data_IF_998778856614
#
_entry.id   IF_998778856614
#
_cell.length_a   1.000
_cell.length_b   1.000
_cell.length_c   1.000
_cell.angle_alpha   90.00
_cell.angle_beta   90.00
_cell.angle_gamma   90.00
#
_symmetry.space_group_name_H-M   'P 1'
#
loop_
_entity.id
_entity.type
_entity.pdbx_description
1 polymer ?
#
# COMPACT_ATOMS: atom_id res chain seq x y z
N UNK A 1 -20.46 -2.72 -5.65
CA UNK A 1 -18.79 -2.60 -4.99
C UNK A 1 -18.21 -1.51 -5.25
N UNK A 2 -17.29 -0.98 -4.62
CA UNK A 2 -16.81 0.55 -4.32
C UNK A 2 -15.52 0.67 -5.02
N UNK A 3 -14.70 0.77 -6.15
CA UNK A 3 -13.48 1.05 -6.25
C UNK A 3 -12.89 1.97 -6.48
N UNK A 4 -11.57 2.57 -5.99
CA UNK A 4 -10.86 3.88 -5.90
C UNK A 4 -10.02 3.51 -7.30
N UNK A 5 -9.33 4.93 -8.05
CA UNK A 5 -8.89 4.61 -9.49
C UNK A 5 -8.02 6.02 -9.23
N UNK A 6 -6.88 6.32 -9.44
CA UNK A 6 -6.31 7.04 -9.31
C UNK A 6 -5.09 6.89 -10.28
N UNK A 7 -4.88 7.87 -10.99
CA UNK A 7 -3.92 7.87 -12.45
C UNK A 7 -3.08 9.22 -12.45
N UNK A 8 -1.77 8.89 -12.57
CA UNK A 8 -0.92 9.92 -12.50
C UNK A 8 -0.34 10.35 -14.16
N UNK A 9 0.49 11.35 -14.44
CA UNK A 9 1.10 11.48 -15.86
C UNK A 9 2.54 11.32 -15.66
N UNK A 10 3.57 11.09 -16.41
CA UNK A 10 4.73 10.77 -16.13
C UNK A 10 5.39 12.16 -15.83
N UNK A 11 4.72 13.22 -14.83
CA UNK A 11 5.22 14.11 -14.15
C UNK A 11 4.43 14.03 -12.80
N UNK A 12 4.02 13.36 -12.47
CA UNK A 12 3.49 12.65 -10.88
C UNK A 12 3.11 13.77 -10.74
N UNK A 13 1.67 14.08 -11.71
CA UNK A 13 0.46 15.31 -11.62
C UNK A 13 -0.81 14.21 -11.86
N UNK A 14 -1.44 14.39 -10.78
CA UNK A 14 -2.75 13.25 -10.69
C UNK A 14 -3.71 14.58 -12.17
N UNK A 15 -3.84 13.59 -13.31
CA UNK A 15 -4.56 13.77 -13.95
C UNK A 15 -5.94 13.42 -14.11
N UNK A 16 -6.61 12.37 -13.12
CA UNK A 16 -7.63 12.33 -13.13
C UNK A 16 -7.69 11.04 -11.91
N UNK A 17 -8.97 11.43 -11.00
CA UNK A 17 -9.03 10.15 -10.37
C UNK A 17 -10.67 10.26 -9.94
N UNK A 18 -11.34 8.92 -9.40
CA UNK A 18 -12.54 8.87 -9.40
C UNK A 18 -12.84 7.39 -8.45
N UNK A 19 -13.90 7.40 -7.78
CA UNK A 19 -14.92 6.84 -7.50
C UNK A 19 -15.73 5.85 -7.74
N UNK A 20 -15.69 4.77 -8.46
CA UNK A 20 -16.56 3.86 -9.36
C UNK A 20 -17.72 3.43 -8.47
N UNK A 21 -18.74 2.74 -8.68
CA UNK A 21 -20.03 1.61 -8.67
C UNK A 21 -20.26 1.25 -9.68
N UNK A 22 -20.30 -0.49 -9.24
CA UNK A 22 -20.69 -1.24 -10.42
C UNK A 22 -21.48 -2.47 -9.18
N UNK A 23 -22.80 -2.87 -9.96
CA UNK A 23 -23.59 -4.13 -10.16
C UNK A 23 -22.87 -5.12 -9.87
N UNK A 24 -22.39 -6.59 -9.08
CA UNK A 24 -22.65 -7.31 -9.04
C UNK A 24 -23.12 -8.83 -9.13
N UNK A 25 -23.39 -9.93 -9.84
CA UNK A 25 -23.68 -11.12 -9.71
C UNK A 25 -23.43 -11.79 -8.34
N UNK A 26 -24.23 -12.79 -7.93
CA UNK A 26 -23.58 -13.42 -6.83
C UNK A 26 -22.36 -14.40 -7.08
N UNK A 27 -22.28 -14.22 -8.18
CA UNK A 27 -21.33 -15.29 -8.42
C UNK A 27 -20.05 -14.32 -8.18
N UNK A 28 -19.81 -13.26 -8.99
CA UNK A 28 -19.03 -12.00 -9.28
C UNK A 28 -18.68 -11.83 -7.24
N UNK A 29 -20.07 -12.07 -6.53
CA UNK A 29 -19.19 -11.55 -5.03
C UNK A 29 -18.74 -12.65 -4.69
N UNK A 30 -18.86 -13.95 -4.85
CA UNK A 30 -18.43 -14.71 -4.44
C UNK A 30 -16.55 -15.55 -4.93
N UNK A 31 -16.66 -14.85 -5.88
CA UNK A 31 -15.14 -14.92 -6.66
C UNK A 31 -14.30 -15.02 -5.60
N UNK A 32 -13.55 -15.86 -5.96
CA UNK A 32 -12.25 -15.90 -5.13
C UNK A 32 -11.46 -14.87 -6.40
N UNK A 33 -11.31 -13.49 -5.73
CA UNK A 33 -10.09 -12.66 -6.74
C UNK A 33 -9.12 -13.05 -5.79
N UNK A 34 -8.44 -14.23 -6.02
CA UNK A 34 -7.19 -13.82 -5.41
C UNK A 34 -6.05 -13.12 -5.84
N UNK A 35 -6.10 -12.53 -6.77
CA UNK A 35 -4.66 -11.26 -7.09
C UNK A 35 -5.52 -10.37 -7.76
N UNK A 36 -4.36 -8.67 -7.53
CA UNK A 36 -4.55 -7.89 -8.45
C UNK A 36 -3.44 -8.25 -9.34
N UNK A 37 -3.70 -8.76 -10.73
CA UNK A 37 -2.98 -8.89 -12.04
C UNK A 37 -4.26 -8.83 -12.92
N UNK A 38 -4.02 -9.80 -14.25
CA UNK A 38 -4.50 -9.87 -15.25
C UNK A 38 -6.23 -10.88 -14.99
N UNK A 39 -6.11 -11.58 -13.85
CA UNK A 39 -7.17 -12.13 -13.34
C UNK A 39 -8.34 -11.18 -12.79
N UNK A 40 -7.94 -10.07 -11.71
CA UNK A 40 -8.64 -8.98 -11.11
C UNK A 40 -9.22 -7.95 -12.41
N UNK A 41 -8.15 -7.45 -12.91
CA UNK A 41 -8.16 -6.41 -14.13
C UNK A 41 -10.01 -7.35 -15.12
N UNK A 42 -9.55 -8.42 -15.53
CA UNK A 42 -10.52 -9.10 -16.48
C UNK A 42 -11.90 -9.45 -15.14
N UNK A 43 -11.91 -9.62 -13.99
CA UNK A 43 -13.07 -9.03 -13.45
C UNK A 43 -13.53 -8.06 -12.90
N UNK A 44 -12.62 -6.72 -12.88
CA UNK A 44 -13.25 -5.65 -12.56
C UNK A 44 -13.75 -5.15 -14.22
N UNK A 45 -13.55 -5.67 -15.35
CA UNK A 45 -13.56 -5.46 -16.84
C UNK A 45 -15.21 -5.83 -16.98
N UNK A 46 -15.30 -7.19 -16.09
CA UNK A 46 -16.73 -7.65 -16.08
C UNK A 46 -17.82 -7.53 -15.31
N UNK A 47 -17.48 -6.42 -14.39
CA UNK A 47 -18.35 -5.23 -13.62
C UNK A 47 -19.52 -4.75 -14.52
N UNK A 48 -20.92 -4.84 -13.90
CA UNK A 48 -21.89 -3.86 -14.73
C UNK A 48 -21.65 -2.56 -13.97
N UNK A 49 -20.93 -1.36 -14.75
CA UNK A 49 -20.68 -0.51 -14.15
C UNK A 49 -22.05 0.69 -14.18
N UNK A 50 -22.10 0.81 -12.86
CA UNK A 50 -23.13 1.74 -12.89
C UNK A 50 -23.23 3.54 -12.93
N UNK A 51 -22.09 3.97 -11.91
CA UNK A 51 -21.09 5.11 -12.87
C UNK A 51 -20.16 5.53 -11.49
N UNK A 52 -19.40 6.72 -11.68
CA UNK A 52 -18.45 7.18 -11.21
C UNK A 52 -18.54 8.69 -10.78
N UNK A 53 -17.95 9.09 -9.71
CA UNK A 53 -17.99 10.71 -9.32
C UNK A 53 -16.28 10.67 -9.46
N UNK A 54 -16.22 11.95 -9.85
CA UNK A 54 -14.22 11.95 -10.20
C UNK A 54 -13.88 12.87 -10.11
N UNK A 55 -13.00 13.27 -10.22
CA UNK A 55 -11.81 14.52 -10.78
C UNK A 55 -10.99 14.66 -12.24
N UNK A 56 -10.81 15.42 -13.22
CA UNK A 56 -10.23 15.13 -14.24
C UNK A 56 -10.02 16.95 -14.65
N UNK A 57 -8.73 16.49 -15.07
CA UNK A 57 -7.93 17.73 -15.63
C UNK A 57 -8.33 18.27 -17.21
N UNK A 58 -8.10 19.01 -17.92
CA UNK A 58 -8.74 19.48 -19.31
C UNK A 58 -8.56 17.93 -19.96
N UNK A 59 -7.49 17.30 -20.04
CA UNK A 59 -7.10 16.81 -20.99
C UNK A 59 -7.84 15.08 -21.18
N UNK A 60 -8.26 15.03 -19.51
CA UNK A 60 -8.71 14.00 -19.13
C UNK A 60 -10.16 13.47 -19.31
N UNK A 61 -10.79 15.42 -19.21
CA UNK A 61 -12.25 15.42 -19.53
C UNK A 61 -12.61 15.30 -20.81
N UNK A 62 -11.89 15.19 -21.95
CA UNK A 62 -11.63 14.98 -23.33
C UNK A 62 -12.25 13.69 -23.76
N UNK A 63 -11.47 12.58 -22.67
CA UNK A 63 -11.86 11.37 -22.59
C UNK A 63 -12.83 10.66 -21.85
N UNK A 64 -14.02 11.32 -21.03
CA UNK A 64 -14.85 10.32 -19.76
C UNK A 64 -15.21 9.97 -20.25
N UNK A 65 -15.71 9.26 -21.31
CA UNK A 65 -16.34 8.01 -21.69
C UNK A 65 -15.25 7.05 -21.56
N UNK A 66 -14.04 7.23 -22.41
CA UNK A 66 -12.66 5.85 -22.62
C UNK A 66 -12.97 5.91 -20.88
N UNK A 67 -12.36 6.74 -20.21
CA UNK A 67 -11.53 6.67 -18.52
C UNK A 67 -12.94 5.98 -17.63
N UNK A 68 -14.10 6.72 -17.70
CA UNK A 68 -15.16 6.20 -16.68
C UNK A 68 -15.74 4.80 -17.00
N UNK A 69 -16.09 4.64 -18.72
CA UNK A 69 -16.92 3.65 -19.43
C UNK A 69 -17.94 4.03 -19.09
N UNK A 70 -18.47 5.43 -19.06
CA UNK A 70 -20.19 5.90 -18.89
C UNK A 70 -20.47 6.77 -20.13
N UNK A 71 -21.43 7.48 -20.13
CA UNK A 71 -22.05 7.33 -21.64
C UNK A 71 -22.71 9.08 -21.25
N UNK A 72 -22.45 9.25 -19.83
CA UNK A 72 -23.31 10.68 -19.49
C UNK A 72 -22.74 11.37 -18.19
N UNK A 73 -22.15 12.49 -18.59
CA UNK A 73 -21.75 13.63 -17.66
C UNK A 73 -22.26 14.64 -17.18
N UNK A 74 -22.55 14.73 -15.82
CA UNK A 74 -22.85 15.99 -15.01
C UNK A 74 -22.21 16.46 -14.34
N UNK A 75 -21.50 17.66 -14.68
CA UNK A 75 -20.96 18.77 -14.10
C UNK A 75 -21.05 18.78 -12.51
N UNK A 76 -20.48 18.70 -11.68
CA UNK A 76 -20.81 19.52 -10.18
C UNK A 76 -20.07 19.55 -9.92
N UNK A 77 -19.07 20.93 -10.55
CA UNK A 77 -17.92 21.49 -10.15
C UNK A 77 -17.01 21.95 -10.82
N UNK A 78 -16.34 23.08 -10.32
CA UNK A 78 -14.91 22.84 -10.53
C UNK A 78 -13.96 23.16 -9.56
N UNK A 79 -12.40 23.46 -9.75
CA UNK A 79 -11.53 24.12 -9.08
C UNK A 79 -11.77 25.19 -8.55
N UNK A 80 -11.17 26.27 -7.83
CA UNK A 80 -10.93 27.46 -7.72
C UNK A 80 -10.22 28.32 -8.88
N UNK A 81 -8.90 27.64 -9.47
CA UNK A 81 -8.48 27.38 -10.43
C UNK A 81 -9.04 27.33 -11.68
N UNK A 82 -9.87 26.58 -11.75
CA UNK A 82 -10.75 25.95 -12.96
C UNK A 82 -10.01 25.11 -13.96
N UNK A 83 -8.94 24.20 -13.42
CA UNK A 83 -7.81 23.30 -13.98
C UNK A 83 -8.72 22.39 -13.60
N UNK A 84 -9.48 21.62 -13.03
CA UNK A 84 -9.96 20.17 -12.88
C UNK A 84 -11.61 20.64 -12.42
N UNK A 85 -12.27 19.59 -13.06
CA UNK A 85 -13.47 19.18 -12.92
C UNK A 85 -13.73 18.06 -12.51
N UNK A 86 -15.33 18.59 -11.66
CA UNK A 86 -15.74 17.25 -11.02
C UNK A 86 -17.09 17.00 -11.88
N UNK A 87 -16.64 15.65 -12.11
CA UNK A 87 -18.25 14.64 -12.77
C UNK A 87 -18.78 13.65 -12.01
N UNK A 88 -20.18 13.76 -12.30
CA UNK A 88 -20.89 12.24 -11.78
C UNK A 88 -21.21 11.86 -13.38
N UNK A 89 -20.62 10.62 -13.61
CA UNK A 89 -20.75 9.67 -14.93
C UNK A 89 -22.11 8.56 -14.42
N UNK A 90 -22.14 8.52 -14.94
CA UNK A 90 -23.37 7.46 -15.26
C UNK A 90 -23.86 6.75 -16.59
N UNK A 91 -24.25 5.65 -16.72
CA UNK A 91 -24.43 5.10 -18.45
C UNK A 91 -26.06 4.90 -18.21
N UNK A 92 -26.59 5.07 -19.17
CA UNK A 92 -27.95 5.74 -19.91
C UNK A 92 -28.73 4.02 -19.55
N UNK A 93 -27.94 3.29 -19.67
CA UNK A 93 -28.32 1.46 -19.55
C UNK A 93 -27.98 0.49 -18.47
N UNK A 94 -27.35 1.79 -17.43
CA UNK A 94 -27.77 1.08 -15.91
C UNK A 94 -28.91 0.72 -15.09
N UNK A 95 -28.80 0.20 -14.27
CA UNK A 95 -30.14 0.35 -12.90
C UNK A 95 -31.00 0.95 -12.66
N UNK A 96 -31.91 1.82 -13.28
CA UNK A 96 -32.27 3.22 -13.30
C UNK A 96 -32.54 3.27 -11.45
N UNK A 97 -32.73 2.60 -10.69
CA UNK A 97 -32.90 2.87 -9.65
C UNK A 97 -31.55 2.87 -8.23
N UNK A 98 -30.65 2.25 -9.14
CA UNK A 98 -29.12 2.29 -8.16
C UNK A 98 -28.87 3.99 -8.83
N UNK A 99 -28.91 4.56 -10.09
CA UNK A 99 -28.88 5.47 -11.14
C UNK A 99 -28.95 6.31 -10.27
N UNK A 100 -30.46 6.56 -10.09
CA UNK A 100 -31.55 7.24 -8.75
C UNK A 100 -30.65 7.52 -7.64
N UNK A 101 -30.00 6.50 -6.98
CA UNK A 101 -29.34 6.44 -5.62
C UNK A 101 -28.25 7.18 -5.46
N UNK A 102 -27.07 7.17 -6.73
CA UNK A 102 -26.08 7.68 -6.55
C UNK A 102 -26.20 9.46 -7.38
N UNK A 103 -27.19 9.75 -7.73
CA UNK A 103 -27.82 11.08 -8.12
C UNK A 103 -28.21 11.84 -6.49
N UNK A 104 -28.30 11.10 -5.45
CA UNK A 104 -29.06 11.68 -4.24
C UNK A 104 -27.61 11.56 -3.34
N UNK A 105 -26.37 11.16 -4.04
CA UNK A 105 -24.89 11.64 -3.32
C UNK A 105 -24.70 12.96 -3.19
N UNK A 106 -24.69 13.51 -1.74
CA UNK A 106 -24.47 15.12 -1.88
C UNK A 106 -22.62 14.98 -1.52
N UNK A 107 -22.65 15.63 -2.69
CA UNK A 107 -20.77 16.25 -3.15
C UNK A 107 -20.67 17.59 -2.45
N UNK A 108 -19.57 17.30 -1.42
CA UNK A 108 -19.14 18.68 -1.19
C UNK A 108 -17.56 19.08 -1.20
N UNK A 109 -17.68 19.91 -2.76
CA UNK A 109 -16.39 20.09 -3.35
C UNK A 109 -15.72 21.56 -2.35
N UNK A 110 -14.40 20.87 -1.70
CA UNK A 110 -14.19 21.71 -0.85
C UNK A 110 -12.90 22.01 -2.12
N UNK A 111 -12.11 22.89 -1.67
CA UNK A 111 -11.01 23.54 -2.66
C UNK A 111 -9.49 22.58 -2.31
N UNK A 112 -9.41 21.79 -3.58
CA UNK A 112 -8.44 21.12 -3.57
C UNK A 112 -6.98 21.67 -3.20
N UNK A 113 -5.90 21.41 -2.13
CA UNK A 113 -5.10 21.52 -1.98
C UNK A 113 -4.33 21.10 -3.38
N UNK A 114 -3.40 21.71 -3.95
CA UNK A 114 -2.48 21.68 -5.15
C UNK A 114 -2.76 19.97 -4.56
N UNK A 115 -2.53 18.93 -5.61
CA UNK A 115 -1.59 17.56 -5.49
C UNK A 115 -0.25 18.19 -5.18
N UNK A 116 0.04 18.00 -4.44
CA UNK A 116 1.86 18.08 -3.80
C UNK A 116 1.46 16.38 -3.77
N UNK A 117 2.61 15.99 -4.77
CA UNK A 117 3.19 14.61 -4.80
C UNK A 117 4.17 14.29 -3.75
N UNK A 118 3.36 14.69 -2.38
CA UNK A 118 3.67 14.58 -0.77
C UNK A 118 3.33 12.96 -1.19
N UNK A 119 4.12 11.90 -1.99
CA UNK A 119 4.80 10.88 -1.04
C UNK A 119 3.76 11.34 0.55
N UNK A 120 3.85 10.35 1.16
CA UNK A 120 3.12 10.29 2.32
C UNK A 120 4.48 10.43 3.19
N UNK A 121 5.56 10.20 2.26
CA UNK A 121 7.04 10.24 2.96
C UNK A 121 8.07 11.49 2.01
N UNK A 122 7.39 12.30 1.33
CA UNK A 122 7.90 13.54 1.04
C UNK A 122 7.89 14.77 2.06
N UNK A 123 8.71 14.35 3.04
CA UNK A 123 8.88 15.57 3.56
C UNK A 123 9.71 16.79 3.18
N UNK A 124 9.51 17.63 3.75
CA UNK A 124 10.96 18.89 3.32
C UNK A 124 11.99 17.61 4.41
N UNK A 125 12.81 16.95 3.70
CA UNK A 125 13.74 16.16 4.30
C UNK A 125 14.89 17.07 4.75
N UNK A 126 14.77 16.73 6.29
CA UNK A 126 16.13 17.23 6.39
C UNK A 126 17.31 16.23 5.56
N UNK A 127 17.56 17.07 4.37
CA UNK A 127 18.35 16.07 3.13
C UNK A 127 19.59 16.07 4.03
N UNK A 128 19.90 15.14 5.10
CA UNK A 128 21.42 15.36 5.77
C UNK A 128 21.49 13.81 5.59
N UNK A 129 20.40 12.68 5.48
CA UNK A 129 20.34 11.39 5.46
C UNK A 129 20.02 10.66 4.17
N UNK A 130 20.72 10.15 3.54
CA UNK A 130 20.42 9.52 2.40
C UNK A 130 20.14 8.01 2.61
N UNK A 131 18.87 7.46 2.87
CA UNK A 131 18.22 6.39 3.11
C UNK A 131 19.66 4.76 2.87
N UNK A 132 20.62 4.75 1.53
CA UNK A 132 21.45 3.79 1.12
C UNK A 132 22.78 4.23 2.51
N UNK A 133 22.93 5.92 2.88
CA UNK A 133 23.56 5.72 3.88
C UNK A 133 23.40 5.45 5.16
N UNK A 134 22.53 4.58 5.57
CA UNK A 134 22.07 4.29 6.71
C UNK A 134 22.46 2.64 6.89
N UNK A 135 23.76 2.93 7.42
CA UNK A 135 24.17 1.44 7.94
C UNK A 135 23.72 0.32 9.09
N UNK A 136 22.50 1.07 9.86
CA UNK A 136 21.98 0.21 11.05
C UNK A 136 20.94 1.15 11.13
N UNK A 137 19.28 0.09 11.56
CA UNK A 137 18.30 0.27 12.13
C UNK A 137 17.92 1.37 13.53
N UNK A 138 18.72 1.66 13.64
CA UNK A 138 19.13 2.08 15.43
C UNK A 138 19.11 1.58 16.24
N UNK A 139 18.62 2.14 17.58
CA UNK A 139 18.12 1.53 18.77
C UNK A 139 17.24 2.37 18.99
N UNK A 140 15.88 1.33 18.70
CA UNK A 140 14.44 1.63 18.54
C UNK A 140 13.61 0.46 19.53
N UNK A 141 12.21 1.63 20.19
CA UNK A 141 11.36 0.74 21.28
C UNK A 141 10.20 1.27 20.87
N UNK A 142 9.34 0.02 20.35
CA UNK A 142 8.23 -0.35 19.75
C UNK A 142 7.69 -0.71 20.22
N UNK A 143 6.37 -0.69 19.68
CA UNK A 143 5.00 -2.03 19.98
C UNK A 143 4.82 -2.70 19.03
N UNK A 144 4.34 -3.69 18.54
CA UNK A 144 4.31 -4.84 18.09
C UNK A 144 2.40 -4.63 17.65
N UNK A 145 2.17 -5.10 16.89
CA UNK A 145 0.39 -5.54 16.51
C UNK A 145 -0.27 -6.46 17.89
N UNK A 146 0.86 -7.13 18.32
CA UNK A 146 0.36 -8.14 19.18
C UNK A 146 0.66 -7.26 20.47
N UNK A 147 0.68 -6.18 20.74
CA UNK A 147 1.04 -5.01 21.81
C UNK A 147 2.40 -5.65 22.53
N UNK A 148 2.95 -6.46 22.45
CA UNK A 148 4.34 -6.57 22.68
C UNK A 148 5.42 -5.16 22.64
N UNK A 149 6.32 -4.48 23.77
CA UNK A 149 7.32 -4.12 23.15
C UNK A 149 8.67 -5.15 22.55
N UNK A 150 8.86 -4.24 21.32
CA UNK A 150 9.97 -4.82 20.94
C UNK A 150 10.93 -3.52 21.15
N UNK A 151 12.38 -4.30 20.62
CA UNK A 151 13.52 -3.43 20.78
C UNK A 151 14.86 -3.94 19.17
N UNK A 152 15.45 -2.73 18.97
CA UNK A 152 16.75 -4.09 18.37
C UNK A 152 16.87 -5.44 18.47
N UNK A 153 16.90 -5.46 19.90
CA UNK A 153 17.20 -6.90 20.19
C UNK A 153 16.42 -8.13 19.51
N UNK A 154 15.38 -7.47 19.27
CA UNK A 154 14.56 -8.88 18.40
C UNK A 154 15.10 -9.35 17.56
N UNK A 155 16.44 -8.83 16.70
CA UNK A 155 16.85 -9.75 15.57
C UNK A 155 18.39 -10.59 16.19
N UNK A 156 18.07 -10.17 17.47
CA UNK A 156 19.38 -10.77 18.10
C UNK A 156 19.39 -12.52 18.12
N UNK A 157 18.48 -13.00 17.34
CA UNK A 157 18.07 -14.43 17.99
C UNK A 157 18.47 -14.78 16.45
N UNK A 158 18.63 -13.91 15.38
CA UNK A 158 18.92 -14.37 14.03
C UNK A 158 20.40 -14.26 13.65
N UNK A 159 21.13 -14.60 12.80
CA UNK A 159 22.04 -14.43 12.13
C UNK A 159 22.00 -13.49 10.75
N UNK A 160 20.38 -13.42 10.07
CA UNK A 160 19.96 -12.60 8.92
C UNK A 160 18.46 -12.64 9.57
N UNK A 161 18.08 -11.25 9.48
CA UNK A 161 16.48 -11.02 9.84
C UNK A 161 15.90 -10.60 8.60
N UNK A 162 15.42 -10.76 7.17
CA UNK A 162 14.26 -10.58 6.80
C UNK A 162 13.37 -9.10 7.39
N UNK A 163 13.55 -7.88 7.23
CA UNK A 163 12.88 -6.98 7.28
C UNK A 163 12.08 -6.77 6.32
N UNK A 164 10.65 -6.86 6.00
CA UNK A 164 9.68 -6.36 5.18
C UNK A 164 9.05 -5.43 5.49
N UNK A 165 8.63 -4.22 4.93
CA UNK A 165 8.22 -2.88 4.61
C UNK A 165 6.96 -2.95 4.03
N UNK A 166 5.94 -2.51 4.67
CA UNK A 166 4.36 -2.37 3.74
C UNK A 166 3.39 -1.69 4.68
N UNK A 167 2.54 -1.79 3.98
CA UNK A 167 1.32 -0.81 4.30
C UNK A 167 -0.08 -1.71 4.18
N UNK A 168 -1.23 -1.84 5.28
CA UNK A 168 -2.10 -2.19 5.33
C UNK A 168 -3.38 -2.35 4.35
N UNK A 169 -3.25 -1.38 3.33
CA UNK A 169 -3.73 -1.09 1.83
C UNK A 169 -3.29 -1.74 0.67
N UNK A 170 -1.94 -2.14 1.07
CA UNK A 170 -1.11 -2.56 -0.12
C UNK A 170 -1.44 -3.97 -0.88
N UNK A 171 -2.14 -4.22 -2.08
CA UNK A 171 -2.55 -5.56 -1.84
C UNK A 171 -1.05 -6.26 -2.63
N UNK A 172 -0.37 -5.97 -3.00
CA UNK A 172 0.70 -7.31 -3.40
C UNK A 172 1.59 -7.07 -2.44
N UNK A 173 1.74 -6.49 -0.89
CA UNK A 173 2.18 -6.96 -0.11
C UNK A 173 1.22 -7.70 1.13
N UNK A 174 -0.40 -7.43 1.00
CA UNK A 174 -0.75 -8.50 1.69
C UNK A 174 -0.74 -10.23 1.57
N UNK A 175 -0.64 -10.37 0.16
CA UNK A 175 -0.11 -11.13 -0.89
C UNK A 175 1.26 -11.98 -0.11
N UNK A 176 2.03 -11.38 -0.05
CA UNK A 176 3.16 -11.72 0.25
C UNK A 176 3.37 -12.20 2.04
N UNK A 177 2.27 -11.96 2.64
CA UNK A 177 2.68 -12.17 4.05
C UNK A 177 3.06 -13.75 4.37
N UNK A 178 1.85 -14.71 3.55
CA UNK A 178 1.27 -15.80 3.36
C UNK A 178 3.08 -16.26 3.17
N UNK A 179 3.67 -16.39 1.72
CA UNK A 179 4.95 -16.39 1.71
C UNK A 179 5.96 -16.28 2.29
N UNK A 180 6.14 -15.13 3.41
CA UNK A 180 7.09 -14.89 4.08
C UNK A 180 6.88 -15.88 5.37
N UNK A 181 5.88 -15.83 5.71
CA UNK A 181 5.28 -16.62 7.44
C UNK A 181 5.67 -18.22 6.48
N UNK A 182 5.49 -18.91 5.19
CA UNK A 182 6.47 -20.13 5.18
C UNK A 182 7.89 -20.23 5.04
N UNK A 183 8.11 -18.93 4.43
CA UNK A 183 9.95 -18.59 4.58
C UNK A 183 10.26 -18.96 6.24
N UNK A 184 9.93 -18.36 7.33
CA UNK A 184 9.90 -17.83 8.35
C UNK A 184 10.05 -19.34 9.30
N UNK A 185 9.02 -19.84 8.70
CA UNK A 185 8.72 -21.37 9.59
C UNK A 185 9.92 -22.74 8.47
N UNK A 186 10.43 -22.16 7.37
CA UNK A 186 11.31 -23.17 7.18
C UNK A 186 12.98 -22.92 7.46
N UNK A 187 13.17 -21.13 7.31
CA UNK A 187 14.34 -20.65 7.84
C UNK A 187 14.67 -20.20 8.85
N UNK A 188 13.87 -20.14 9.95
CA UNK A 188 13.90 -20.11 11.14
C UNK A 188 15.72 -20.78 12.11
N UNK A 189 15.06 -22.40 12.27
CA UNK A 189 16.18 -23.16 12.39
C UNK A 189 17.22 -22.73 11.80
N UNK A 190 17.56 -22.32 10.77
CA UNK A 190 18.68 -21.84 10.20
C UNK A 190 18.71 -20.49 10.05
N UNK A 191 18.86 -20.19 11.40
CA UNK A 191 19.60 -18.76 11.74
C UNK A 191 18.59 -17.55 11.18
N UNK A 192 17.51 -18.03 10.13
CA UNK A 192 17.20 -16.81 9.42
C UNK A 192 15.63 -16.17 10.40
N UNK A 193 15.76 -15.30 10.84
CA UNK A 193 14.36 -14.31 11.07
C UNK A 193 13.54 -13.61 10.03
N UNK A 194 12.10 -12.91 10.62
CA UNK A 194 11.23 -12.43 9.25
C UNK A 194 11.07 -11.10 10.56
N UNK A 195 10.75 -10.07 10.32
CA UNK A 195 10.35 -8.75 10.73
C UNK A 195 9.46 -8.28 9.76
N UNK A 196 8.22 -7.80 9.74
CA UNK A 196 6.94 -7.08 9.28
C UNK A 196 7.12 -5.64 10.14
N UNK A 197 7.22 -4.54 9.00
CA UNK A 197 6.81 -3.22 9.72
C UNK A 197 5.67 -2.66 8.54
N UNK A 198 4.98 -2.26 9.65
CA UNK A 198 3.46 -1.90 9.37
C UNK A 198 3.61 0.28 9.34
N UNK A 199 3.53 0.33 7.66
CA UNK A 199 4.22 1.72 8.04
C UNK A 199 2.92 3.19 8.33
N UNK A 200 1.96 2.01 7.87
CA UNK A 200 0.48 3.23 8.08
C UNK A 200 0.04 3.10 8.98
N UNK A 201 0.66 2.52 10.31
CA UNK A 201 0.12 2.47 11.56
C UNK A 201 0.65 3.37 12.63
N UNK A 202 1.31 4.61 11.70
CA UNK A 202 1.94 5.40 13.19
C UNK A 202 2.43 6.77 11.96
N UNK A 203 2.13 7.35 12.30
CA UNK A 203 2.51 8.85 11.65
C UNK A 203 3.77 9.43 11.99
N UNK A 204 4.11 10.44 10.99
CA UNK A 204 5.64 11.00 11.58
C UNK A 204 5.74 11.52 12.52
N UNK A 205 4.88 12.00 13.58
CA UNK A 205 4.51 12.61 14.94
C UNK A 205 4.74 11.23 15.66
N UNK A 206 4.65 10.35 15.47
CA UNK A 206 4.31 9.04 16.48
C UNK A 206 3.17 8.74 16.65
N UNK A 207 2.37 9.66 16.24
CA UNK A 207 0.90 9.07 16.86
C UNK A 207 0.36 8.27 15.64
N UNK A 208 -0.03 6.78 16.34
CA UNK A 208 -0.71 5.68 16.10
C UNK A 208 -2.48 5.84 15.36
N UNK A 209 -2.50 5.09 14.04
CA UNK A 209 -3.56 5.08 13.30
C UNK A 209 -4.32 3.68 13.59
N UNK A 210 -5.46 4.14 14.98
CA UNK A 210 -6.01 3.00 15.34
C UNK A 210 -6.65 2.01 14.25
N UNK A 211 -6.83 2.37 12.94
CA UNK A 211 -7.78 2.10 12.15
C UNK A 211 -6.70 0.72 11.42
N UNK A 212 -5.93 1.30 10.86
CA UNK A 212 -4.39 0.66 10.55
C UNK A 212 -4.11 -0.43 11.20
N UNK A 213 -4.00 0.15 12.43
CA UNK A 213 -3.28 -1.11 13.62
C UNK A 213 -4.17 -2.08 13.79
N UNK A 214 -5.72 -1.60 13.97
CA UNK A 214 -6.76 -3.01 13.59
C UNK A 214 -6.72 -3.83 12.44
N UNK A 215 -6.67 -2.75 11.08
CA UNK A 215 -6.27 -3.86 10.00
C UNK A 215 -5.16 -4.28 9.69
N UNK A 216 -3.87 -4.26 10.70
CA UNK A 216 -2.68 -4.65 10.52
C UNK A 216 -3.12 -6.36 11.26
N UNK A 217 -3.44 -6.06 12.88
CA UNK A 217 -4.21 -7.21 13.38
C UNK A 217 -4.98 -8.10 12.89
N UNK A 218 -6.11 -7.59 12.21
CA UNK A 218 -6.53 -8.68 10.70
C UNK A 218 -6.18 -9.54 10.40
N UNK A 219 -5.04 -8.37 9.55
CA UNK A 219 -3.97 -9.54 8.64
C UNK A 219 -3.04 -9.96 8.99
N UNK A 220 -2.60 -9.86 10.59
CA UNK A 220 -1.54 -11.39 10.84
C UNK A 220 -2.48 -12.52 11.40
N UNK A 221 -3.20 -12.44 11.80
CA UNK A 221 -4.64 -13.60 12.02
C UNK A 221 -4.71 -14.29 11.13
N UNK A 222 -5.71 -13.49 10.19
CA UNK A 222 -6.19 -13.94 8.86
C UNK A 222 -4.96 -14.89 7.82
N UNK A 223 -3.69 -14.29 8.17
CA UNK A 223 -2.57 -15.18 7.11
C UNK A 223 -1.93 -16.11 8.10
N UNK A 224 -2.25 -15.74 9.84
CA UNK A 224 -1.21 -16.61 10.67
C UNK A 224 0.10 -16.19 10.32
N UNK A 225 0.45 -14.99 10.36
CA UNK A 225 2.20 -14.21 10.27
C UNK A 225 2.48 -15.11 11.86
N UNK A 226 3.48 -15.37 12.19
CA UNK A 226 4.04 -15.90 13.47
C UNK A 226 4.94 -14.66 13.59
N UNK A 227 5.66 -14.33 12.81
CA UNK A 227 7.09 -13.44 12.73
C UNK A 227 6.01 -11.93 13.09
N UNK A 228 6.87 -11.06 13.92
CA UNK A 228 6.11 -9.83 14.75
C UNK A 228 6.05 -8.69 13.42
N UNK A 229 4.97 -8.52 13.74
CA UNK A 229 4.46 -7.02 13.22
C UNK A 229 4.97 -5.66 13.76
N UNK A 230 5.55 -5.28 13.22
CA UNK A 230 5.93 -3.79 14.25
C UNK A 230 5.17 -2.58 13.69
N UNK A 231 4.92 -1.59 14.84
CA UNK A 231 4.78 -0.40 14.80
C UNK A 231 5.82 0.95 14.36
N UNK A 232 6.40 1.22 13.10
CA UNK A 232 7.26 2.00 13.16
C UNK A 232 7.18 2.99 14.18
N UNK A 233 8.72 3.43 15.20
CA UNK A 233 8.81 4.59 16.13
C UNK A 233 9.58 5.78 15.27
N UNK A 234 9.81 6.82 15.83
CA UNK A 234 10.60 8.09 15.44
C UNK A 234 11.78 7.74 14.64
N UNK A 235 12.95 6.71 15.41
CA UNK A 235 13.80 6.33 14.89
C UNK A 235 13.79 5.70 13.80
N UNK A 236 13.24 4.89 13.78
CA UNK A 236 13.02 3.63 12.56
C UNK A 236 12.53 4.83 11.47
N UNK A 237 11.50 5.72 11.64
CA UNK A 237 10.89 6.91 11.05
C UNK A 237 12.03 7.83 10.36
N UNK A 238 13.20 8.10 11.07
CA UNK A 238 13.43 9.54 10.81
C UNK A 238 15.24 8.52 10.33
N UNK A 239 15.01 6.95 10.18
CA UNK A 239 16.68 6.26 10.40
C UNK A 239 16.19 6.16 8.36
N UNK A 240 16.31 4.58 8.67
CA UNK A 240 15.72 3.64 7.47
C UNK A 240 14.41 3.09 6.42
N UNK A 241 13.85 3.86 7.15
CA UNK A 241 12.04 4.42 6.70
C UNK A 241 12.33 5.37 5.97
N UNK A 242 12.58 6.30 5.89
CA UNK A 242 13.36 7.33 5.38
C UNK A 242 13.22 7.51 3.93
N UNK A 243 12.14 7.91 3.14
CA UNK A 243 12.48 8.02 1.32
C UNK A 243 11.87 6.60 0.68
N UNK A 244 10.98 5.50 1.46
CA UNK A 244 10.75 4.41 0.90
C UNK A 244 9.39 5.25 0.07
N UNK A 245 9.41 4.75 -1.34
CA UNK A 245 8.32 5.40 -2.43
C UNK A 245 7.87 3.91 -2.72
N UNK A 246 7.70 2.65 -2.46
CA UNK A 246 7.08 1.71 -3.42
C UNK A 246 6.98 0.69 -2.02
N UNK A 247 6.41 0.08 -2.36
CA UNK A 247 5.28 -1.24 -1.36
C UNK A 247 5.14 -2.49 -2.47
N UNK A 248 6.07 -3.61 -1.63
CA UNK A 248 6.50 -3.71 -0.44
C UNK A 248 7.78 -3.65 -0.60
N UNK A 249 8.66 -3.19 0.20
CA UNK A 249 10.11 -3.23 0.11
C UNK A 249 10.91 -3.53 1.67
N UNK A 250 11.86 -4.68 1.17
CA UNK A 250 12.76 -5.97 2.04
C UNK A 250 13.94 -5.20 1.73
N UNK A 251 14.68 -5.14 3.30
CA UNK A 251 15.71 -5.30 3.40
C UNK A 251 16.66 -6.36 4.45
N UNK A 252 17.80 -6.49 4.54
CA UNK A 252 18.01 -7.67 5.59
C UNK A 252 19.14 -6.90 6.87
N UNK A 253 19.01 -7.08 7.60
CA UNK A 253 19.71 -6.66 9.48
C UNK A 253 20.22 -8.28 9.74
N UNK A 254 21.67 -8.09 10.15
CA UNK A 254 22.07 -9.29 10.97
C UNK A 254 22.22 -9.11 12.58
N UNK A 255 22.38 -9.94 13.00
CA UNK A 255 21.98 -10.03 14.85
C UNK A 255 22.46 -8.33 15.67
N UNK A 256 23.02 -7.51 14.81
CA UNK A 256 23.69 -6.82 15.85
C UNK A 256 22.25 -5.35 15.34
N UNK A 257 21.43 -5.64 14.18
CA UNK A 257 20.73 -4.63 13.56
C UNK A 257 21.32 -3.89 12.47
N UNK A 258 22.63 -4.05 12.22
CA UNK A 258 23.43 -3.47 11.22
C UNK A 258 22.47 -4.09 9.82
N UNK A 259 22.12 -2.41 8.81
CA UNK A 259 21.94 -3.28 7.32
C UNK A 259 23.04 -3.90 6.89
N UNK A 260 22.76 -5.29 5.89
CA UNK A 260 23.52 -6.16 5.50
C UNK A 260 22.95 -6.60 4.00
N UNK A 261 23.43 -6.64 2.84
CA UNK A 261 22.99 -7.21 1.48
C UNK A 261 22.48 -6.23 0.86
N UNK A 262 21.60 -6.55 -0.03
CA UNK A 262 20.56 -5.58 -0.85
C UNK A 262 19.08 -5.31 -0.72
N UNK A 263 18.86 -4.29 -1.13
CA UNK A 263 17.14 -4.21 -0.58
C UNK A 263 16.47 -4.50 -2.04
N UNK A 264 15.44 -4.93 -1.74
CA UNK A 264 14.65 -5.55 -2.61
C UNK A 264 13.09 -5.26 -2.41
N UNK A 265 13.04 -4.49 -4.09
CA UNK A 265 11.26 -3.68 -4.14
C UNK A 265 10.24 -4.68 -4.84
N UNK A 266 9.03 -4.35 -3.93
CA UNK A 266 8.28 -5.80 -5.13
C UNK A 266 8.50 -6.96 -4.22
N UNK A 267 6.82 -7.65 -4.63
CA UNK A 267 6.37 -8.85 -3.76
C UNK A 267 7.52 -10.13 -4.47
N UNK A 268 7.78 -10.71 -4.24
CA UNK A 268 8.39 -12.57 -4.14
C UNK A 268 7.46 -13.45 -3.47
N UNK A 269 7.90 -14.83 -4.39
CA UNK A 269 7.31 -16.17 -4.34
C UNK A 269 8.27 -16.33 -3.45
N UNK A 270 7.96 -17.30 -2.63
CA UNK A 270 8.71 -18.56 -1.63
C UNK A 270 9.85 -18.64 -2.22
N UNK A 271 9.97 -19.35 -3.17
CA UNK A 271 11.08 -20.07 -4.03
C UNK A 271 11.75 -18.42 -3.98
N UNK A 272 11.68 -17.68 -4.74
CA UNK A 272 12.17 -16.42 -4.85
C UNK A 272 12.90 -16.01 -3.80
N UNK A 273 12.22 -15.99 -2.74
CA UNK A 273 12.79 -15.64 -1.44
C UNK A 273 13.87 -16.49 -0.91
N UNK A 274 13.76 -17.72 -0.94
CA UNK A 274 14.47 -18.89 -0.30
C UNK A 274 16.27 -18.83 -1.15
N UNK A 275 16.23 -18.15 -2.45
CA UNK A 275 17.43 -18.35 -3.39
C UNK A 275 17.75 -16.50 -2.85
N UNK A 276 17.00 -15.54 -2.52
CA UNK A 276 17.58 -14.54 -2.52
C UNK A 276 17.91 -14.24 -0.40
N UNK A 277 17.39 -15.10 0.11
CA UNK A 277 17.83 -15.50 1.59
C UNK A 277 19.33 -16.06 1.49
N UNK A 278 19.19 -17.30 0.95
CA UNK A 278 20.74 -17.81 0.78
C UNK A 278 21.76 -17.47 -0.03
N UNK A 279 21.70 -16.22 -0.71
CA UNK A 279 22.50 -15.30 -1.55
C UNK A 279 23.12 -14.39 -0.22
N UNK A 280 22.34 -13.38 0.47
CA UNK A 280 22.45 -12.55 1.70
C UNK A 280 22.85 -13.59 2.96
N UNK A 281 22.49 -14.37 3.46
CA UNK A 281 23.24 -15.21 4.29
C UNK A 281 24.57 -16.02 4.24
N UNK A 282 24.65 -15.80 2.62
CA UNK A 282 26.87 -16.40 2.40
C UNK A 282 27.23 -14.49 2.47
N UNK A 283 26.67 -13.94 2.85
CA UNK A 283 27.35 -12.43 2.52
C UNK A 283 27.48 -12.07 3.97
N UNK A 284 26.59 -12.08 5.18
CA UNK A 284 26.82 -12.04 6.55
C UNK A 284 27.80 -13.01 6.82
N UNK A 285 28.05 -14.24 6.79
CA UNK A 285 28.79 -15.60 7.25
C UNK A 285 30.49 -15.06 6.56
N UNK A 286 30.72 -13.99 6.08
CA UNK A 286 31.99 -14.17 5.49
C UNK A 286 32.72 -12.87 6.71
#
# INVERSE_FOLDING_TARGET
MLTTEDFENQTNAVTYAYVSWSKMTEEQKNAEIQKMGTGYDDWVAGLDRIGTIGVYDEASQKKLDEITGCTEHKELGSSSDGKYKYYLSTNKDADEKLTKELEKIKTDITEMTPYQNISVFEQPQDTSVNPEDVKSVGKFETTGIDGKTYTEKVFSDYDLTLVNIFTTWCSPCVKEIPELQELYKEMKEKGVGVAGVVLDTTDEKGNQDEEAVKKAGILQEKTKAEYPFLMPDTTMMNGRLQGISAFPETFFVDKDGNIVGDTYTGSHTLDEWKEIVEKELKNVSK
#
